data_IF_982196788431
#
_entry.id   IF_982196788431
#
_cell.length_a   1.000
_cell.length_b   1.000
_cell.length_c   1.000
_cell.angle_alpha   90.00
_cell.angle_beta   90.00
_cell.angle_gamma   90.00
#
_symmetry.space_group_name_H-M   'P 1'
#
loop_
_entity.id
_entity.type
_entity.pdbx_description
1 polymer ?
#
# COMPACT_ATOMS: atom_id res chain seq x y z
N UNK A 1 -22.98 -15.12 -11.56
CA UNK A 1 -22.37 -14.11 -12.84
C UNK A 1 -23.10 -13.99 -13.54
N UNK A 2 -24.21 -13.06 -14.49
CA UNK A 2 -24.34 -13.20 -16.10
C UNK A 2 -22.78 -12.44 -16.38
N UNK A 3 -22.53 -12.71 -17.45
CA UNK A 3 -21.40 -12.72 -17.84
C UNK A 3 -22.10 -11.05 -19.07
N UNK A 4 -21.39 -10.15 -18.94
CA UNK A 4 -21.75 -9.11 -19.84
C UNK A 4 -21.40 -9.07 -21.05
N UNK A 5 -21.75 -8.90 -22.11
CA UNK A 5 -20.77 -8.80 -23.17
C UNK A 5 -20.37 -7.76 -23.60
N UNK A 6 -18.69 -7.84 -23.28
CA UNK A 6 -18.50 -5.75 -23.44
C UNK A 6 -17.06 -6.24 -24.26
N UNK A 7 -17.15 -5.18 -25.14
CA UNK A 7 -15.74 -5.07 -26.10
C UNK A 7 -14.33 -5.25 -25.51
N UNK A 8 -13.94 -6.04 -26.25
CA UNK A 8 -12.56 -6.11 -25.52
C UNK A 8 -11.83 -5.25 -25.18
N UNK A 9 -11.54 -4.05 -26.54
CA UNK A 9 -11.06 -2.90 -25.98
C UNK A 9 -11.67 -2.26 -24.75
N UNK A 10 -12.70 -2.21 -23.87
CA UNK A 10 -12.41 -2.04 -22.56
C UNK A 10 -12.15 -2.76 -21.43
N UNK A 11 -12.04 -3.94 -22.35
CA UNK A 11 -11.32 -4.94 -20.97
C UNK A 11 -9.86 -4.55 -20.90
N UNK A 12 -9.43 -4.35 -22.30
CA UNK A 12 -8.27 -4.06 -22.38
C UNK A 12 -7.69 -2.69 -21.83
N UNK A 13 -8.52 -1.72 -21.66
CA UNK A 13 -8.34 -0.01 -21.25
C UNK A 13 -8.00 -0.33 -19.83
N UNK A 14 -8.98 -1.19 -19.35
CA UNK A 14 -9.21 -1.37 -17.84
C UNK A 14 -7.68 -2.19 -17.13
N UNK A 15 -7.77 -3.66 -18.06
CA UNK A 15 -6.52 -3.96 -17.35
C UNK A 15 -4.95 -2.77 -17.24
N UNK A 16 -5.05 -1.99 -18.58
CA UNK A 16 -3.79 -1.10 -18.61
C UNK A 16 -3.90 0.12 -17.37
N UNK A 17 -5.74 0.59 -17.01
CA UNK A 17 -5.23 1.35 -16.16
C UNK A 17 -4.99 0.83 -14.85
N UNK A 18 -5.10 -0.50 -14.24
CA UNK A 18 -5.17 -1.62 -13.65
C UNK A 18 -3.62 -1.52 -13.08
N UNK A 19 -2.75 -1.93 -14.18
CA UNK A 19 -1.12 -1.75 -14.31
C UNK A 19 -0.86 -0.13 -14.42
N UNK A 20 -1.37 0.67 -14.68
CA UNK A 20 -0.81 2.25 -14.34
C UNK A 20 -1.01 2.85 -12.82
N UNK A 21 -2.20 2.20 -12.01
CA UNK A 21 -2.52 1.90 -10.78
C UNK A 21 -1.51 1.34 -9.93
N UNK A 22 -0.86 0.39 -10.68
CA UNK A 22 -0.09 -0.39 -9.97
C UNK A 22 1.18 -0.02 -9.86
N UNK A 23 1.45 0.32 -11.33
CA UNK A 23 3.00 1.45 -11.70
C UNK A 23 3.15 2.32 -10.40
N UNK A 24 1.70 3.23 -10.62
CA UNK A 24 1.24 4.90 -9.46
C UNK A 24 1.85 3.71 -7.87
N UNK A 25 1.51 2.86 -7.66
CA UNK A 25 1.46 2.31 -6.30
C UNK A 25 2.63 1.94 -5.74
N UNK A 26 3.39 1.56 -6.85
CA UNK A 26 5.00 1.73 -6.73
C UNK A 26 5.90 2.69 -6.85
N UNK A 27 5.85 3.88 -7.44
CA UNK A 27 6.04 5.06 -7.31
C UNK A 27 5.74 5.62 -5.74
N UNK A 28 4.69 5.60 -5.24
CA UNK A 28 3.76 6.43 -4.10
C UNK A 28 4.16 5.78 -3.60
N UNK A 29 4.23 4.96 -2.68
CA UNK A 29 4.43 3.92 -1.43
C UNK A 29 5.74 2.97 -1.78
N UNK A 30 6.50 3.75 -2.92
CA UNK A 30 8.28 3.59 -2.68
C UNK A 30 8.99 4.38 -1.29
N UNK A 31 8.17 5.42 -1.48
CA UNK A 31 8.46 6.12 0.12
C UNK A 31 8.18 5.53 1.27
N UNK A 32 7.55 4.46 1.77
CA UNK A 32 7.09 3.70 2.77
C UNK A 32 8.84 2.53 3.00
N UNK A 33 9.57 2.06 1.52
CA UNK A 33 10.49 1.54 2.22
C UNK A 33 12.39 2.20 2.00
N UNK A 34 11.90 3.38 1.43
CA UNK A 34 12.93 4.39 1.03
C UNK A 34 13.63 5.48 1.72
N UNK A 35 12.29 5.72 2.34
CA UNK A 35 12.32 7.27 3.48
C UNK A 35 13.18 7.13 4.68
N UNK A 36 13.40 5.86 4.95
CA UNK A 36 14.29 5.21 6.32
C UNK A 36 15.90 5.65 6.01
N UNK A 37 15.99 4.40 5.14
CA UNK A 37 16.95 4.34 4.15
C UNK A 37 17.87 5.55 3.90
N UNK A 38 17.34 6.26 3.29
CA UNK A 38 17.93 7.69 2.65
C UNK A 38 18.05 8.88 3.71
N UNK A 39 16.87 8.68 4.32
CA UNK A 39 17.26 10.27 5.75
C UNK A 39 18.37 9.47 6.86
N UNK A 40 18.12 8.18 6.98
CA UNK A 40 19.64 7.82 7.78
C UNK A 40 21.24 7.68 7.28
N UNK A 41 21.11 8.34 5.82
CA UNK A 41 22.27 7.83 5.04
C UNK A 41 23.10 6.63 4.67
N UNK A 42 22.20 5.22 4.44
CA UNK A 42 22.72 4.41 4.80
C UNK A 42 22.97 4.12 3.23
N UNK A 43 21.61 4.16 2.32
CA UNK A 43 21.78 4.27 0.83
C UNK A 43 21.77 5.70 0.33
N UNK A 44 22.68 6.00 -1.18
CA UNK A 44 22.00 6.83 -1.89
C UNK A 44 20.45 6.99 -2.39
N UNK A 45 19.83 8.01 -2.90
CA UNK A 45 18.87 7.91 -3.54
C UNK A 45 18.42 7.02 -4.41
N UNK A 46 19.87 6.41 -5.50
CA UNK A 46 19.27 5.84 -6.62
C UNK A 46 19.70 4.35 -6.34
N UNK A 47 20.88 3.96 -5.36
CA UNK A 47 20.77 3.02 -4.72
C UNK A 47 19.38 2.21 -4.30
N UNK A 48 18.61 3.29 -3.26
CA UNK A 48 17.64 2.76 -2.52
C UNK A 48 16.68 2.29 -3.26
N UNK A 49 16.04 3.23 -4.81
CA UNK A 49 15.11 2.53 -5.41
C UNK A 49 15.15 1.20 -6.24
N UNK A 50 16.23 1.40 -6.40
CA UNK A 50 17.51 0.09 -6.89
C UNK A 50 16.65 -0.73 -6.66
N UNK A 51 17.32 -0.85 -5.13
CA UNK A 51 17.09 -2.32 -3.73
C UNK A 51 15.46 -2.27 -3.45
N UNK A 52 14.78 -1.19 -2.92
CA UNK A 52 13.27 -1.33 -2.81
C UNK A 52 12.58 -2.29 -4.04
N UNK A 53 13.13 -1.94 -5.66
CA UNK A 53 12.13 -2.13 -6.39
C UNK A 53 12.83 -3.99 -6.48
N UNK A 54 13.65 -4.07 -6.77
CA UNK A 54 14.16 -5.67 -6.59
C UNK A 54 13.72 -6.34 -5.41
N UNK A 55 13.16 -5.57 -4.35
CA UNK A 55 12.71 -6.73 -3.27
C UNK A 55 11.13 -7.13 -4.03
N UNK A 56 10.48 -5.67 -4.13
CA UNK A 56 9.51 -5.28 -4.26
C UNK A 56 8.75 -6.69 -5.43
N UNK A 57 9.68 -7.13 -6.40
CA UNK A 57 9.37 -7.91 -7.51
C UNK A 57 9.71 -9.26 -6.75
N UNK A 58 11.04 -9.20 -6.60
CA UNK A 58 11.22 -10.45 -5.11
C UNK A 58 10.19 -11.33 -4.81
N UNK A 59 9.45 -10.47 -3.90
CA UNK A 59 8.22 -10.92 -3.23
C UNK A 59 7.20 -12.03 -4.06
N UNK A 60 7.23 -11.84 -5.47
CA UNK A 60 6.63 -13.32 -6.20
C UNK A 60 7.39 -14.72 -5.78
N UNK A 61 8.18 -14.45 -5.24
CA UNK A 61 8.93 -15.89 -5.01
C UNK A 61 8.74 -16.19 -3.30
N UNK A 62 8.20 -15.49 -2.58
CA UNK A 62 8.32 -15.69 -1.49
C UNK A 62 6.77 -15.71 -0.41
N UNK A 63 5.53 -14.65 -1.49
CA UNK A 63 4.40 -14.74 -1.32
C UNK A 63 3.67 -15.63 -1.37
N UNK A 64 2.58 -15.98 -1.27
CA UNK A 64 1.37 -16.49 -1.88
C UNK A 64 0.23 -15.53 -2.32
N UNK A 65 -0.53 -15.50 -3.08
CA UNK A 65 -1.99 -14.97 -3.62
C UNK A 65 -2.66 -14.63 -2.59
N UNK A 66 -2.92 -14.58 -1.49
CA UNK A 66 -4.03 -15.14 -0.64
C UNK A 66 -4.76 -13.10 -0.37
N UNK A 67 -3.68 -12.66 -0.64
CA UNK A 67 -4.58 -10.96 -0.53
C UNK A 67 -4.99 -10.79 -2.11
N UNK A 68 -4.84 -11.25 -2.91
CA UNK A 68 -5.21 -11.28 -4.12
C UNK A 68 -6.91 -11.99 -4.31
N UNK A 69 -7.10 -13.32 -3.76
CA UNK A 69 -8.39 -13.64 -3.44
C UNK A 69 -9.06 -12.62 -2.18
N UNK A 70 -8.80 -12.29 -1.70
CA UNK A 70 -9.84 -10.87 -0.29
C UNK A 70 -9.84 -10.01 -1.20
N UNK A 71 -9.40 -9.27 -2.22
CA UNK A 71 -9.50 -7.84 -2.62
C UNK A 71 -11.07 -7.88 -3.20
N UNK A 72 -11.51 -9.42 -3.97
CA UNK A 72 -12.07 -9.68 -5.24
C UNK A 72 -13.70 -9.74 -4.24
N UNK A 73 -13.76 -10.22 -3.13
CA UNK A 73 -14.62 -10.95 -2.89
C UNK A 73 -15.42 -10.36 -1.53
N UNK A 74 -14.95 -9.59 -0.67
CA UNK A 74 -15.16 -8.64 0.28
C UNK A 74 -16.04 -7.25 0.76
N UNK A 75 -15.72 -6.86 -0.64
CA UNK A 75 -16.17 -5.32 -0.34
C UNK A 75 -17.46 -5.17 -0.61
N UNK A 76 -18.06 -6.01 -2.10
CA UNK A 76 -19.40 -5.81 -2.83
C UNK A 76 -19.72 -7.03 -2.88
N UNK A 77 -21.16 -6.78 -3.07
CA UNK A 77 -21.91 -8.39 -3.38
C UNK A 77 -21.47 -8.74 -4.86
N UNK A 78 -21.37 -10.06 -4.48
CA UNK A 78 -21.13 -10.88 -6.09
C UNK A 78 -22.26 -10.40 -7.26
N UNK A 79 -21.96 -9.87 -8.53
CA UNK A 79 -22.94 -9.26 -9.30
C UNK A 79 -23.16 -7.71 -9.39
N UNK A 80 -22.63 -7.26 -8.41
CA UNK A 80 -22.75 -5.68 -8.90
C UNK A 80 -21.13 -4.75 -9.79
N UNK A 81 -20.20 -6.05 -9.13
CA UNK A 81 -18.75 -5.45 -9.88
C UNK A 81 -18.95 -5.94 -11.20
N UNK A 82 -18.97 -4.83 -12.43
CA UNK A 82 -19.04 -4.97 -13.61
C UNK A 82 -17.31 -3.79 -13.91
N UNK A 83 -17.67 -3.60 -15.38
CA UNK A 83 -16.60 -2.44 -16.21
C UNK A 83 -16.63 -1.22 -15.44
N UNK A 84 -17.90 -0.84 -15.61
CA UNK A 84 -17.89 0.59 -15.14
C UNK A 84 -17.69 0.99 -14.03
N UNK A 85 -17.84 0.08 -12.84
CA UNK A 85 -17.45 -0.05 -11.35
C UNK A 85 -16.03 0.10 -11.20
N UNK A 86 -15.54 -0.97 -11.65
CA UNK A 86 -13.70 -1.14 -11.96
C UNK A 86 -13.35 0.31 -12.44
N UNK A 87 -13.92 0.56 -13.91
CA UNK A 87 -13.15 1.53 -14.26
C UNK A 87 -13.55 2.68 -13.00
N UNK A 88 -14.54 3.31 -12.56
CA UNK A 88 -14.57 4.18 -11.63
C UNK A 88 -13.35 3.98 -10.30
N UNK A 89 -13.61 2.91 -10.19
CA UNK A 89 -12.86 2.41 -8.74
C UNK A 89 -11.34 2.83 -9.11
N UNK A 90 -10.78 2.59 -10.59
CA UNK A 90 -9.17 2.58 -10.48
C UNK A 90 -8.96 4.05 -11.01
N UNK A 91 -9.99 5.02 -12.07
CA UNK A 91 -9.93 6.29 -12.08
C UNK A 91 -9.79 6.90 -10.51
N UNK A 92 -10.87 6.74 -9.30
CA UNK A 92 -11.04 7.15 -8.26
C UNK A 92 -9.25 7.29 -7.45
N UNK A 93 -9.04 6.01 -7.60
CA UNK A 93 -8.15 5.76 -6.95
C UNK A 93 -6.59 6.36 -7.36
N UNK A 94 -6.61 6.27 -8.50
CA UNK A 94 -5.39 7.10 -9.05
C UNK A 94 -5.00 8.33 -9.64
N UNK A 95 -6.55 9.14 -9.18
CA UNK A 95 -6.61 10.63 -9.06
C UNK A 95 -6.32 10.98 -7.69
N UNK A 96 -6.64 10.14 -6.82
CA UNK A 96 -6.56 10.49 -5.26
C UNK A 96 -4.95 10.33 -5.13
N UNK A 97 -4.51 9.27 -5.68
CA UNK A 97 -2.86 9.11 -5.36
C UNK A 97 -2.24 10.13 -5.91
N UNK A 98 -2.22 10.32 -7.68
CA UNK A 98 -1.81 11.78 -7.73
C UNK A 98 -1.64 13.26 -6.75
N UNK A 99 -2.83 12.94 -6.72
CA UNK A 99 -2.90 14.54 -5.51
C UNK A 99 -2.44 14.29 -4.54
N UNK A 100 -2.22 12.83 -3.86
CA UNK A 100 -1.41 13.30 -1.97
C UNK A 100 -0.28 12.93 -2.81
N UNK A 101 0.33 12.23 -3.78
CA UNK A 101 1.69 12.80 -3.90
C UNK A 101 2.13 13.95 -4.79
N UNK A 102 1.15 14.77 -5.08
CA UNK A 102 1.55 15.93 -5.58
C UNK A 102 1.41 16.95 -4.39
N UNK A 103 0.97 16.82 -3.79
CA UNK A 103 1.31 17.67 -2.52
C UNK A 103 2.03 17.04 -0.89
N UNK A 104 2.69 15.94 -1.44
CA UNK A 104 3.79 14.94 -0.73
C UNK A 104 3.43 14.55 0.55
N UNK A 105 1.97 14.10 0.88
CA UNK A 105 0.83 13.81 1.64
C UNK A 105 1.13 12.31 1.73
N UNK A 106 1.65 11.85 2.65
CA UNK A 106 2.09 10.44 2.54
C UNK A 106 -0.19 9.06 2.63
N UNK A 107 -0.42 8.99 1.67
CA UNK A 107 -1.41 8.24 1.75
C UNK A 107 -1.54 7.33 1.62
N UNK A 108 -2.56 6.19 1.55
CA UNK A 108 -2.93 4.48 1.47
C UNK A 108 -3.63 4.67 0.21
N UNK A 109 -2.84 3.85 -0.87
CA UNK A 109 -3.10 3.35 -2.19
C UNK A 109 -4.19 2.36 -2.02
N UNK A 110 -3.89 1.43 -0.95
CA UNK A 110 -5.36 0.49 -0.76
C UNK A 110 -6.56 1.20 0.02
N UNK A 111 -6.64 2.63 0.50
CA UNK A 111 -7.62 2.95 1.19
C UNK A 111 -8.43 3.91 -0.04
N UNK A 112 -7.52 4.07 -1.05
CA UNK A 112 -7.79 4.97 -2.38
C UNK A 112 -8.18 4.24 -3.13
N UNK A 113 -8.01 2.62 -3.35
CA UNK A 113 -9.06 1.85 -4.01
C UNK A 113 -9.74 1.27 -3.78
N UNK A 114 -10.01 1.06 -2.06
CA UNK A 114 -10.91 0.49 -1.07
C UNK A 114 -12.44 1.87 -1.81
N UNK A 115 -11.86 2.69 -1.20
CA UNK A 115 -12.98 4.04 -1.42
C UNK A 115 -13.38 3.98 -3.25
N UNK A 116 -12.77 3.80 -3.62
CA UNK A 116 -13.28 3.81 -5.24
C UNK A 116 -13.84 2.96 -5.48
N UNK A 117 -14.03 1.36 -5.42
CA UNK A 117 -14.71 0.28 -5.35
C UNK A 117 -15.77 0.85 -4.62
N UNK A 118 -16.01 1.23 -2.92
CA UNK A 118 -17.10 1.53 -2.30
C UNK A 118 -17.90 2.77 -3.32
N UNK A 119 -17.66 4.01 -3.80
CA UNK A 119 -18.12 5.14 -4.35
C UNK A 119 -18.58 4.45 -5.63
N UNK A 120 -17.71 3.87 -6.15
CA UNK A 120 -17.97 3.23 -7.78
C UNK A 120 -19.57 2.29 -7.43
N UNK A 121 -19.78 1.30 -6.72
CA UNK A 121 -20.83 0.40 -6.22
C UNK A 121 -21.82 1.56 -5.78
N UNK A 122 -21.73 2.00 -4.67
CA UNK A 122 -22.84 2.98 -4.37
C UNK A 122 -23.88 3.61 -5.65
N UNK A 123 -22.43 4.42 -6.65
CA UNK A 123 -23.45 4.97 -7.47
C UNK A 123 -24.47 4.21 -8.53
N UNK A 124 -23.54 2.47 -8.47
CA UNK A 124 -24.18 1.90 -9.21
C UNK A 124 -25.76 1.46 -8.90
N UNK A 125 -25.60 0.98 -7.63
CA UNK A 125 -26.42 0.00 -6.84
C UNK A 125 -26.91 0.59 -5.26
N UNK A 126 -26.24 1.86 -4.82
CA UNK A 126 -26.31 2.09 -3.60
C UNK A 126 -25.68 1.55 -2.51
N UNK A 127 -26.35 2.41 -1.09
CA UNK A 127 -25.18 1.71 0.03
C UNK A 127 -25.67 0.01 0.29
N UNK A 128 -26.82 -0.35 0.10
CA UNK A 128 -27.12 -1.99 0.23
C UNK A 128 -26.29 -2.75 -1.03
N UNK A 129 -25.36 -2.95 -1.49
CA UNK A 129 -24.33 -3.40 -2.69
C UNK A 129 -23.40 -4.06 -2.01
N UNK A 130 -22.77 -3.12 -0.60
CA UNK A 130 -21.70 -3.15 0.39
C UNK A 130 -22.09 -3.76 0.92
N UNK A 131 -20.84 -4.91 1.47
CA UNK A 131 -20.75 -5.95 2.73
C UNK A 131 -20.41 -4.95 3.65
N UNK A 132 -20.96 -4.54 4.66
CA UNK A 132 -20.79 -4.22 5.54
C UNK A 132 -19.24 -4.17 6.58
N UNK A 133 -19.21 -5.97 6.70
CA UNK A 133 -18.24 -6.81 7.57
C UNK A 133 -17.28 -6.30 6.63
N UNK A 134 -16.90 -5.89 5.69
CA UNK A 134 -15.53 -5.82 4.49
C UNK A 134 -15.06 -4.21 4.58
N UNK A 135 -15.89 -3.17 4.50
CA UNK A 135 -16.03 -1.96 4.79
C UNK A 135 -15.67 -1.71 6.34
N UNK A 136 -16.25 -2.52 7.46
CA UNK A 136 -15.89 -2.20 8.75
C UNK A 136 -14.55 -2.79 9.02
N UNK A 137 -13.87 -4.12 8.47
CA UNK A 137 -12.79 -4.57 8.51
C UNK A 137 -11.56 -2.70 7.88
N UNK A 138 -12.15 -2.74 6.71
CA UNK A 138 -11.02 -1.63 6.15
C UNK A 138 -10.99 -0.20 6.79
N UNK A 139 -12.17 0.07 7.46
CA UNK A 139 -12.36 1.21 8.60
C UNK A 139 -11.49 0.78 9.95
N UNK A 140 -11.45 0.08 10.29
CA UNK A 140 -10.53 -0.35 11.62
C UNK A 140 -9.61 -0.39 11.71
N UNK A 141 -9.06 -1.20 10.51
CA UNK A 141 -7.35 -1.37 9.90
C UNK A 141 -6.99 0.26 10.05
N UNK A 142 -7.54 0.95 9.31
CA UNK A 142 -6.87 2.82 9.62
C UNK A 142 -6.19 3.14 10.73
N UNK A 143 -6.90 2.34 11.97
CA UNK A 143 -6.59 2.31 13.18
C UNK A 143 -5.74 1.59 13.33
N UNK A 144 -6.00 0.35 13.32
CA UNK A 144 -4.92 -0.90 13.66
C UNK A 144 -3.44 -0.42 12.66
N UNK A 145 -3.70 -0.79 11.96
CA UNK A 145 -2.52 -0.72 11.10
C UNK A 145 -1.55 0.50 12.04
N UNK A 146 -1.43 1.19 11.56
CA UNK A 146 -0.46 2.53 12.58
C UNK A 146 -0.07 2.29 14.05
N UNK A 147 -1.49 1.72 14.37
CA UNK A 147 -1.06 1.16 15.65
C UNK A 147 -0.27 -0.01 16.08
N UNK A 148 -0.45 -1.00 15.36
CA UNK A 148 0.43 -1.94 15.45
C UNK A 148 1.75 -1.52 14.71
N UNK A 149 2.22 -0.70 13.77
CA UNK A 149 3.31 -0.57 13.42
C UNK A 149 3.82 0.36 14.59
N UNK A 150 3.34 1.53 15.42
CA UNK A 150 4.05 1.70 16.69
C UNK A 150 4.01 0.90 17.59
N UNK A 151 3.29 0.14 18.20
CA UNK A 151 3.38 -0.72 18.82
C UNK A 151 4.62 -1.81 18.58
N UNK A 152 4.89 -2.20 17.21
CA UNK A 152 5.77 -3.19 17.26
C UNK A 152 7.38 -2.55 16.95
N UNK A 153 7.55 -1.10 16.38
CA UNK A 153 8.55 -0.30 16.10
C UNK A 153 9.01 0.07 17.49
N UNK A 154 8.38 0.72 18.30
CA UNK A 154 8.39 0.75 19.78
C UNK A 154 9.30 -0.35 20.54
N UNK A 155 8.41 -1.44 20.38
CA UNK A 155 9.21 -2.51 21.27
C UNK A 155 10.37 -2.84 20.36
N UNK A 156 10.86 -2.87 19.03
CA UNK A 156 11.98 -3.12 18.84
C UNK A 156 12.88 -2.04 19.03
N UNK A 157 12.57 -0.69 19.32
CA UNK A 157 13.29 0.23 19.07
C UNK A 157 13.85 0.09 21.25
N UNK A 158 13.15 -0.54 21.57
CA UNK A 158 13.68 -0.62 23.42
C UNK A 158 14.33 -2.19 23.80
N UNK A 159 13.78 -3.41 23.07
CA UNK A 159 14.83 -4.39 22.78
C UNK A 159 15.98 -3.74 22.18
N UNK A 160 16.25 -3.31 21.37
CA UNK A 160 17.53 -3.14 20.55
C UNK A 160 18.29 -1.83 21.92
N UNK A 161 17.98 -0.83 22.84
CA UNK A 161 18.06 -0.11 23.17
C UNK A 161 18.92 -0.93 24.81
N UNK A 162 18.14 -1.99 24.97
CA UNK A 162 18.65 -2.56 26.12
C UNK A 162 19.55 -3.10 25.64
N UNK A 163 19.07 -4.26 24.58
CA UNK A 163 20.27 -5.28 24.55
C UNK A 163 21.53 -4.55 23.61
N UNK A 164 21.72 -3.91 23.10
CA UNK A 164 22.97 -2.57 23.02
C UNK A 164 23.38 -1.73 23.85
N UNK A 165 22.68 -1.13 25.37
CA UNK A 165 23.33 -0.39 25.94
C UNK A 165 24.94 -0.60 26.38
N UNK A 166 25.60 -1.87 26.64
CA UNK A 166 26.67 -1.53 26.99
C UNK A 166 27.68 -1.51 25.64
N UNK A 167 27.17 -1.21 24.23
CA UNK A 167 28.06 -1.43 23.13
C UNK A 167 28.08 0.03 23.13
N UNK A 168 29.66 0.80 22.67
CA UNK A 168 30.09 2.33 22.27
C UNK A 168 29.18 2.55 20.64
N UNK A 169 28.86 4.08 20.83
CA UNK A 169 28.04 4.52 19.83
C UNK A 169 28.19 4.03 18.41
N UNK A 170 29.58 4.11 18.23
CA UNK A 170 30.00 4.04 17.09
C UNK A 170 30.26 2.76 16.44
N UNK A 171 30.27 1.85 17.31
CA UNK A 171 29.92 0.40 16.96
C UNK A 171 28.44 0.07 16.51
N UNK A 172 27.38 0.65 17.32
CA UNK A 172 26.39 0.27 17.05
C UNK A 172 25.75 0.90 15.73
N UNK A 173 26.42 2.28 15.70
CA UNK A 173 26.01 3.03 14.27
C UNK A 173 26.41 1.76 12.76
N UNK A 174 27.99 1.31 13.23
CA UNK A 174 28.65 0.84 12.31
C UNK A 174 27.56 -0.43 11.85
N UNK A 175 27.32 -1.08 12.76
CA UNK A 175 26.46 -2.40 12.78
C UNK A 175 25.09 -2.01 12.06
N UNK A 176 24.09 -1.16 12.73
CA UNK A 176 22.71 -0.96 12.42
C UNK A 176 22.89 -0.44 10.88
N UNK A 177 23.76 0.32 10.07
CA UNK A 177 23.56 0.69 8.94
C UNK A 177 23.65 -0.42 7.85
N UNK A 178 24.43 -1.53 8.51
CA UNK A 178 23.86 -2.91 7.77
C UNK A 178 22.62 -3.65 8.00
N UNK A 179 22.15 -3.72 9.11
CA UNK A 179 21.37 -4.60 9.16
C UNK A 179 20.01 -3.58 9.05
N UNK A 180 20.23 -2.55 8.48
CA UNK A 180 19.08 -1.43 8.18
C UNK A 180 18.62 -2.00 6.86
N UNK A 181 19.75 -1.98 5.98
CA UNK A 181 19.47 -3.00 4.79
C UNK A 181 18.61 -4.10 4.70
N UNK A 182 18.65 -5.09 5.81
CA UNK A 182 18.08 -6.40 5.76
C UNK A 182 16.78 -6.05 5.76
N UNK A 183 16.23 -4.92 7.14
CA UNK A 183 15.13 -4.59 7.34
C UNK A 183 14.51 -4.15 6.69
N UNK A 184 15.06 -3.02 5.85
CA UNK A 184 14.51 -2.18 4.50
C UNK A 184 14.27 -3.39 3.53
N UNK A 185 14.90 -4.44 3.08
CA UNK A 185 14.78 -5.77 2.02
C UNK A 185 13.49 -6.17 2.64
N UNK A 186 13.57 -6.54 3.94
CA UNK A 186 12.45 -7.68 4.35
C UNK A 186 10.88 -6.66 4.22
N UNK A 187 11.35 -5.33 4.72
CA UNK A 187 9.56 -4.22 4.75
C UNK A 187 9.64 -4.25 2.90
N UNK A 188 10.52 -4.00 1.91
CA UNK A 188 10.12 -4.11 0.86
C UNK A 188 9.85 -5.15 0.14
N UNK A 189 10.15 -6.53 0.57
CA UNK A 189 9.34 -7.95 0.25
C UNK A 189 8.20 -7.53 0.69
N UNK A 190 7.52 -7.33 1.93
CA UNK A 190 6.31 -6.95 2.73
C UNK A 190 5.48 -6.52 1.61
N UNK A 191 5.82 -5.30 1.15
CA UNK A 191 5.09 -4.36 0.64
C UNK A 191 5.15 -4.92 -0.87
N UNK A 192 6.07 -5.12 -1.61
CA UNK A 192 5.80 -6.08 -2.89
C UNK A 192 4.61 -7.64 -2.25
N UNK A 193 4.88 -8.18 -1.66
CA UNK A 193 3.53 -9.36 -1.16
C UNK A 193 2.60 -8.65 -0.93
N UNK A 194 2.06 -7.19 -0.42
CA UNK A 194 1.01 -7.04 -0.06
C UNK A 194 0.17 -6.64 -1.40
N UNK A 195 0.75 -5.44 -2.01
CA UNK A 195 0.16 -4.29 -2.83
C UNK A 195 0.23 -4.67 -4.17
N UNK A 196 0.95 -5.32 -4.50
CA UNK A 196 1.49 -6.25 -6.01
C UNK A 196 -0.41 -7.02 -6.26
N UNK A 197 -0.40 -7.75 -4.90
CA UNK A 197 -1.87 -8.47 -4.74
C UNK A 197 -3.13 -7.57 -4.87
N UNK A 198 -2.85 -6.37 -4.51
CA UNK A 198 -4.14 -5.71 -4.68
C UNK A 198 -4.69 -5.33 -6.21
N UNK A 199 -4.15 -5.17 -7.27
CA UNK A 199 -4.06 -5.45 -8.53
C UNK A 199 -4.33 -5.98 -9.24
N UNK A 200 -3.36 -7.52 -9.22
CA UNK A 200 -3.71 -8.48 -9.48
C UNK A 200 -5.61 -9.02 -8.94
N UNK A 201 -5.48 -8.67 -7.83
CA UNK A 201 -7.26 -9.11 -7.35
C UNK A 201 -8.17 -8.63 -7.96
N UNK A 202 -7.84 -7.14 -8.99
CA UNK A 202 -8.77 -6.12 -9.71
C UNK A 202 -8.79 -6.71 -10.91
N UNK A 203 -7.49 -6.66 -11.53
CA UNK A 203 -7.71 -7.41 -12.70
C UNK A 203 -8.09 -8.65 -12.57
N UNK A 204 -8.02 -9.67 -11.63
CA UNK A 204 -8.97 -11.43 -12.13
C UNK A 204 -10.37 -10.85 -11.42
N UNK A 205 -10.70 -9.76 -10.66
CA UNK A 205 -12.28 -9.39 -10.60
C UNK A 205 -12.90 -9.07 -12.10
N UNK A 206 -11.86 -7.93 -12.51
CA UNK A 206 -12.39 -7.91 -14.47
C UNK A 206 -12.59 -8.87 -15.07
N UNK A 207 -11.65 -10.05 -14.96
CA UNK A 207 -11.36 -10.85 -16.02
C UNK A 207 -12.55 -11.91 -15.60
N UNK A 208 -13.22 -12.14 -14.47
CA UNK A 208 -14.08 -13.23 -13.65
C UNK A 208 -15.52 -12.43 -14.44
N UNK A 209 -15.82 -11.53 -14.22
CA UNK A 209 -16.88 -10.43 -14.11
C UNK A 209 -17.35 -10.34 -15.65
N UNK A 210 -15.93 -10.17 -16.96
CA UNK A 210 -16.34 -9.93 -17.79
C UNK A 210 -16.41 -12.08 -19.03
N UNK A 211 -15.91 -12.72 -17.70
CA UNK A 211 -16.00 -14.10 -18.29
C UNK A 211 -15.20 -14.54 -18.90
N UNK A 212 -13.81 -13.83 -18.99
CA UNK A 212 -12.33 -14.43 -19.65
C UNK A 212 -11.99 -15.49 -18.93
N UNK A 213 -12.69 -15.66 -17.12
CA UNK A 213 -11.76 -16.20 -16.09
C UNK A 213 -12.85 -16.91 -15.20
N UNK A 214 -12.57 -18.34 -15.16
CA UNK A 214 -13.99 -18.83 -14.47
C UNK A 214 -13.97 -18.27 -12.73
N UNK A 215 -15.41 -18.48 -12.22
CA UNK A 215 -15.18 -17.74 -10.62
C UNK A 215 -14.86 -18.70 -10.13
N UNK A 216 -14.63 -20.03 -10.48
CA UNK A 216 -14.34 -21.40 -9.81
C UNK A 216 -12.49 -21.37 -9.89
N UNK A 217 -12.27 -20.84 -10.47
CA UNK A 217 -10.23 -21.05 -10.76
C UNK A 217 -10.01 -20.68 -9.20
N UNK A 218 -8.75 -21.22 -8.89
CA UNK A 218 -8.02 -20.52 -7.69
C UNK A 218 -7.14 -19.78 -7.56
N UNK A 219 -6.57 -19.58 -9.11
CA UNK A 219 -5.83 -18.71 -9.23
C UNK A 219 -5.79 -17.71 -10.08
N UNK A 220 -4.90 -16.36 -9.96
CA UNK A 220 -5.54 -15.40 -11.50
C UNK A 220 -4.23 -15.57 -12.40
N UNK A 221 -4.44 -15.40 -13.56
CA UNK A 221 -3.27 -16.23 -14.65
C UNK A 221 -2.07 -15.75 -14.44
N UNK A 222 -1.01 -16.35 -15.48
CA UNK A 222 0.18 -16.18 -14.84
C UNK A 222 0.74 -14.60 -15.50
N UNK A 223 0.37 -14.20 -16.40
CA UNK A 223 0.78 -13.00 -17.07
C UNK A 223 0.26 -11.63 -15.99
N UNK A 224 -1.07 -11.62 -15.40
CA UNK A 224 -1.53 -10.88 -14.69
C UNK A 224 -0.37 -10.72 -13.55
N UNK A 225 -0.09 -11.88 -12.75
CA UNK A 225 0.86 -11.82 -11.62
C UNK A 225 2.37 -11.23 -12.08
N UNK A 226 2.73 -11.63 -12.87
CA UNK A 226 4.24 -11.30 -13.94
C UNK A 226 4.18 -9.45 -14.27
N UNK A 227 2.99 -8.72 -14.61
CA UNK A 227 2.98 -7.49 -15.10
C UNK A 227 2.52 -6.68 -13.80
N UNK A 228 1.89 -7.31 -13.05
CA UNK A 228 2.07 -6.34 -11.65
C UNK A 228 3.14 -6.79 -10.95
N UNK A 229 3.69 -7.49 -10.61
CA UNK A 229 5.22 -7.39 -9.55
C UNK A 229 6.04 -6.53 -10.79
N UNK A 230 5.57 -6.68 -12.15
CA UNK A 230 6.95 -5.43 -12.67
C UNK A 230 6.72 -4.48 -12.50
N UNK A 231 5.42 -3.82 -13.12
CA UNK A 231 4.47 -2.53 -12.52
C UNK A 231 5.26 -2.22 -11.35
N UNK A 232 5.23 -2.83 -10.54
CA UNK A 232 5.17 -2.13 -9.14
C UNK A 232 6.47 -1.82 -8.79
N UNK A 233 7.27 -2.91 -9.43
CA UNK A 233 8.83 -2.35 -9.41
C UNK A 233 9.16 -1.18 -10.08
N UNK A 234 8.59 -1.04 -11.30
CA UNK A 234 9.17 -0.55 -12.15
C UNK A 234 8.63 1.11 -11.58
N UNK A 235 7.32 1.09 -11.08
CA UNK A 235 6.80 2.73 -10.32
C UNK A 235 7.80 2.65 -9.33
N UNK A 236 8.53 1.74 -8.21
CA UNK A 236 9.31 2.05 -7.42
C UNK A 236 10.70 2.62 -7.66
N UNK A 237 11.35 2.41 -9.22
CA UNK A 237 12.51 3.37 -9.76
C UNK A 237 12.28 4.40 -9.58
N UNK A 238 10.66 5.17 -10.13
CA UNK A 238 10.63 6.50 -10.15
C UNK A 238 10.77 7.42 -8.58
N UNK A 239 10.66 6.66 -7.11
CA UNK A 239 11.49 6.88 -6.28
C UNK A 239 10.45 8.21 -5.43
N UNK A 240 8.98 8.24 -5.79
CA UNK A 240 8.38 8.95 -4.63
C UNK A 240 8.51 10.17 -4.13
N UNK A 241 9.64 10.81 -4.46
CA UNK A 241 10.70 11.81 -3.99
C UNK A 241 9.71 13.12 -2.83
N UNK A 242 8.69 13.05 -3.21
CA UNK A 242 8.13 14.37 -2.65
C UNK A 242 7.29 13.42 -1.19
N UNK A 243 7.07 12.21 -1.06
CA UNK A 243 6.38 11.92 0.31
C UNK A 243 7.56 11.36 0.88
N UNK A 244 8.62 10.88 0.37
CA UNK A 244 9.77 10.14 0.68
C UNK A 244 10.52 11.56 1.65
N UNK A 245 10.34 12.89 1.33
CA UNK A 245 11.12 14.23 2.41
C UNK A 245 10.19 14.11 3.13
N UNK A 246 8.57 14.14 3.49
CA UNK A 246 8.01 14.07 4.25
C UNK A 246 7.86 12.97 5.16
N UNK A 247 7.90 11.79 5.14
CA UNK A 247 8.15 10.68 5.80
C UNK A 247 9.64 10.55 6.70
N UNK A 248 10.70 10.84 5.96
CA UNK A 248 12.10 10.63 6.22
C UNK A 248 12.48 11.86 7.11
N UNK A 249 12.15 12.82 6.81
CA UNK A 249 12.69 14.11 7.10
C UNK A 249 11.30 15.16 8.42
N UNK A 250 10.54 14.50 8.07
CA UNK A 250 9.21 15.73 8.53
C UNK A 250 8.82 15.29 10.03
N UNK A 251 8.31 13.76 9.73
CA UNK A 251 7.79 12.91 11.08
C UNK A 251 8.58 13.11 12.20
N UNK A 252 9.81 12.13 12.05
CA UNK A 252 11.31 11.67 13.32
C UNK A 252 12.25 12.39 12.55
N UNK A 253 13.47 12.64 13.37
CA UNK A 253 15.09 12.28 13.01
C UNK A 253 15.35 11.20 12.89
N UNK A 254 15.74 10.52 12.48
CA UNK A 254 16.16 8.51 12.45
C UNK A 254 17.68 8.21 12.74
N UNK A 255 18.17 7.91 12.91
CA UNK A 255 19.51 6.56 12.99
C UNK A 255 19.46 5.94 12.01
N UNK A 256 20.64 5.34 11.92
CA UNK A 256 20.25 3.48 11.22
C UNK A 256 19.33 2.57 12.10
N UNK A 257 19.96 2.99 13.54
CA UNK A 257 19.03 1.78 14.64
C UNK A 257 17.88 2.17 14.53
N UNK A 258 17.34 3.63 14.61
CA UNK A 258 15.83 3.88 14.85
C UNK A 258 15.27 3.43 13.11
N UNK A 259 15.59 3.43 12.06
CA UNK A 259 15.65 3.05 10.54
C UNK A 259 15.36 1.74 10.53
N UNK A 260 16.47 0.85 11.20
CA UNK A 260 16.10 -0.58 11.11
C UNK A 260 14.94 -0.73 12.27
N UNK A 261 14.44 -0.67 13.60
CA UNK A 261 13.82 -0.71 14.20
C UNK A 261 12.26 -0.27 13.67
N UNK A 262 11.92 0.90 12.88
CA UNK A 262 11.13 1.30 12.02
C UNK A 262 9.89 -0.15 11.19
N UNK A 263 11.55 -0.07 10.20
CA UNK A 263 10.92 -1.19 9.14
C UNK A 263 11.07 -2.84 9.62
N UNK A 264 11.98 -2.93 10.68
CA UNK A 264 11.62 -4.24 11.27
C UNK A 264 10.09 -4.33 12.02
N UNK A 265 9.28 -3.71 12.80
CA UNK A 265 8.18 -3.92 13.10
C UNK A 265 7.06 -3.57 11.83
N UNK A 266 7.67 -2.38 10.68
CA UNK A 266 6.59 -2.26 9.72
C UNK A 266 6.61 -3.90 8.91
N UNK A 267 7.76 -4.48 8.33
CA UNK A 267 8.03 -5.97 7.53
C UNK A 267 7.08 -6.74 8.81
N UNK A 268 7.44 -6.95 10.15
CA UNK A 268 6.90 -8.02 11.06
C UNK A 268 4.76 -7.68 10.69
N UNK A 269 4.75 -6.25 10.79
CA UNK A 269 2.80 -6.30 10.62
C UNK A 269 2.87 -6.54 8.90
N UNK A 270 3.50 -6.57 8.16
CA UNK A 270 3.43 -6.56 6.69
C UNK A 270 3.12 -7.95 6.44
N UNK A 271 3.93 -8.85 6.72
CA UNK A 271 3.95 -10.14 6.61
C UNK A 271 3.15 -11.02 7.61
N UNK A 272 2.88 -10.66 8.86
CA UNK A 272 1.28 -11.38 9.55
C UNK A 272 0.16 -10.82 8.55
N UNK A 273 -0.21 -9.48 8.21
CA UNK A 273 -1.26 -9.32 7.40
C UNK A 273 -1.55 -9.83 6.16
N UNK A 274 -0.05 -9.93 5.65
CA UNK A 274 -0.05 -10.74 4.22
C UNK A 274 -0.05 -12.59 4.63
N UNK A 275 0.13 -12.93 5.40
CA UNK A 275 0.08 -14.56 5.85
C UNK A 275 -1.86 -14.30 5.87
N UNK A 276 -2.19 -13.46 6.87
CA UNK A 276 -3.59 -13.83 6.93
C UNK A 276 -4.84 -13.54 5.55
N UNK A 277 -3.94 -12.86 4.52
CA UNK A 277 -4.79 -12.74 3.45
C UNK A 277 -5.33 -11.50 3.59
N UNK A 278 -5.08 -10.30 4.11
CA UNK A 278 -5.73 -9.06 5.13
C UNK A 278 -4.94 -7.80 4.37
N UNK A 279 -5.13 -7.23 3.27
CA UNK A 279 -5.28 -6.14 2.63
C UNK A 279 -5.11 -4.93 3.76
N UNK A 280 -3.75 -4.51 4.24
CA UNK A 280 -3.13 -3.54 5.03
C UNK A 280 -2.68 -2.14 4.43
N UNK A 281 -2.31 -0.96 4.78
CA UNK A 281 -1.76 0.22 4.32
C UNK A 281 -0.40 -0.37 4.87
N UNK A 282 0.69 -0.39 3.88
CA UNK A 282 1.81 -0.10 4.12
C UNK A 282 2.53 0.88 4.53
N UNK A 283 1.93 2.40 4.04
CA UNK A 283 1.79 3.26 4.71
C UNK A 283 1.51 3.94 6.18
N UNK A 284 0.19 3.08 6.70
CA UNK A 284 -0.06 3.40 7.93
C UNK A 284 0.78 2.95 8.96
N UNK A 285 1.62 1.41 8.32
CA UNK A 285 1.71 0.47 9.08
C UNK A 285 3.54 1.17 9.13
N UNK A 286 4.30 1.40 8.27
CA UNK A 286 5.57 2.51 8.23
C UNK A 286 5.74 3.80 9.05
N UNK A 287 4.68 4.33 9.01
CA UNK A 287 4.07 5.75 9.38
C UNK A 287 4.67 5.73 11.38
N UNK A 288 3.78 4.80 11.29
CA UNK A 288 3.08 4.52 12.99
C UNK A 288 4.52 3.71 13.46
N UNK A 289 5.17 3.14 12.72
CA UNK A 289 6.10 2.48 13.31
C UNK A 289 7.70 3.48 13.52
N UNK A 290 8.17 4.69 12.62
CA UNK A 290 7.86 5.47 12.62
C UNK A 290 8.38 6.37 13.82
N UNK A 291 6.73 6.64 13.93
CA UNK A 291 6.24 7.78 15.39
C UNK A 291 6.63 6.99 16.14
N UNK A 292 6.44 5.66 16.73
CA UNK A 292 6.70 4.61 17.97
C UNK A 292 8.02 4.87 17.76
N UNK A 293 9.09 4.33 17.20
CA UNK A 293 10.43 4.50 17.48
C UNK A 293 10.75 5.59 17.97
N UNK A 294 10.34 7.20 17.10
CA UNK A 294 10.59 8.60 17.88
C UNK A 294 10.41 8.82 19.40
N UNK A 295 8.94 8.11 19.64
CA UNK A 295 8.42 8.40 20.52
C UNK A 295 9.02 7.60 21.50
N UNK A 296 9.92 6.72 21.45
CA UNK A 296 10.09 5.54 22.26
C UNK A 296 11.71 6.93 23.17
N UNK A 297 11.90 7.55 22.16
CA UNK A 297 13.56 8.72 22.85
C UNK A 297 12.73 10.05 23.69
N UNK A 298 11.77 9.99 22.84
CA UNK A 298 10.72 11.02 23.57
C UNK A 298 10.00 11.18 22.70
N UNK A 299 8.93 12.08 23.65
CA UNK A 299 7.27 12.41 23.18
C UNK A 299 7.73 13.47 22.34
N UNK A 300 8.55 14.69 22.26
CA UNK A 300 8.99 15.89 21.55
C UNK A 300 9.67 15.32 20.80
N UNK A 301 10.60 14.44 20.86
CA UNK A 301 11.18 14.16 18.82
C UNK A 301 10.27 13.75 17.41
N UNK A 302 8.57 13.44 18.18
CA UNK A 302 7.66 13.10 17.10
C UNK A 302 7.40 14.78 16.84
N UNK A 303 7.34 15.04 15.54
CA UNK A 303 6.74 16.45 15.64
C UNK A 303 4.91 15.81 14.73
N UNK A 304 3.81 15.94 16.05
CA UNK A 304 2.65 15.33 16.32
C UNK A 304 1.97 16.57 15.27
N UNK A 305 1.80 17.77 15.45
CA UNK A 305 1.32 18.44 14.34
C UNK A 305 1.16 17.92 12.71
N UNK A 306 2.58 17.25 12.24
CA UNK A 306 3.02 16.44 10.85
C UNK A 306 1.99 15.21 10.97
N UNK A 307 2.39 14.12 12.13
CA UNK A 307 1.44 13.10 12.54
C UNK A 307 -0.26 13.10 12.26
N UNK A 308 -0.48 14.12 12.78
CA UNK A 308 -2.21 14.29 12.60
C UNK A 308 -2.56 14.91 11.91
N UNK A 309 -1.77 15.64 10.79
CA UNK A 309 -2.10 15.95 9.66
C UNK A 309 -2.23 14.83 8.57
N UNK A 310 -1.48 14.00 8.97
CA UNK A 310 -1.12 12.68 8.03
C UNK A 310 -2.49 12.12 8.38
N UNK A 311 -2.97 11.48 9.61
CA UNK A 311 -4.05 10.80 10.23
C UNK A 311 -5.29 11.51 9.51
N UNK A 312 -5.46 12.77 9.21
CA UNK A 312 -6.27 13.44 8.57
C UNK A 312 -6.51 13.28 7.60
N UNK A 313 -5.66 12.83 6.58
CA UNK A 313 -5.08 13.04 4.86
C UNK A 313 -5.57 10.92 5.12
N UNK A 314 -5.48 10.46 5.89
CA UNK A 314 -6.22 8.66 5.97
C UNK A 314 -7.35 8.59 6.03
N UNK A 315 -8.50 9.18 6.96
CA UNK A 315 -9.99 9.45 7.08
C UNK A 315 -9.92 10.05 5.74
N UNK A 316 -9.97 11.39 4.98
CA UNK A 316 -10.25 11.29 4.29
C UNK A 316 -10.06 10.55 2.74
N UNK A 317 -9.26 9.96 3.06
CA UNK A 317 -8.92 9.22 1.32
C UNK A 317 -9.99 8.26 1.11
N UNK A 318 -10.48 7.73 2.02
CA UNK A 318 -11.66 7.14 1.34
C UNK A 318 -12.53 7.86 0.63
N UNK A 319 -13.72 9.11 1.47
CA UNK A 319 -14.66 10.04 0.87
C UNK A 319 -14.12 10.29 -0.56
N UNK A 320 -12.82 10.98 0.14
CA UNK A 320 -12.18 11.47 -2.06
C UNK A 320 -12.50 10.39 -2.67
N UNK A 321 -11.75 9.90 -2.49
CA UNK A 321 -11.37 8.75 -4.03
C UNK A 321 -12.72 8.17 -4.07
N UNK A 322 -13.60 7.98 -3.18
CA UNK A 322 -15.29 7.44 -3.33
C UNK A 322 -16.31 7.91 -4.19
N UNK A 323 -16.17 9.98 -3.76
CA UNK A 323 -16.10 10.91 -4.73
C UNK A 323 -16.23 10.80 -6.10
N UNK A 324 -14.30 10.46 -6.39
CA UNK A 324 -13.86 10.64 -7.71
C UNK A 324 -14.44 9.37 -8.34
N UNK A 325 -14.57 8.39 -8.00
CA UNK A 325 -14.79 7.26 -8.37
C UNK A 325 -16.57 7.18 -8.86
N UNK A 326 -17.27 7.88 -7.97
CA UNK A 326 -18.80 7.89 -8.25
C UNK A 326 -19.12 8.92 -9.39
N UNK A 327 -18.20 9.85 -9.77
CA UNK A 327 -18.31 10.67 -11.03
C UNK A 327 -17.44 9.91 -12.21
N UNK A 328 -17.02 9.20 -12.48
CA UNK A 328 -15.96 8.46 -13.08
C UNK A 328 -16.79 7.20 -13.60
N UNK A 329 -17.84 6.87 -12.49
CA UNK A 329 -18.54 5.47 -13.04
C UNK A 329 -20.16 6.21 -13.53
N UNK A 330 -20.40 7.59 -13.54
CA UNK A 330 -21.11 7.83 -14.27
C UNK A 330 -20.84 8.27 -15.74
N UNK A 331 -19.93 8.74 -15.71
CA UNK A 331 -19.18 8.76 -16.84
C UNK A 331 -18.55 7.96 -17.93
N UNK A 332 -18.16 6.91 -17.39
CA UNK A 332 -18.11 5.50 -18.14
C UNK A 332 -19.59 5.28 -18.89
N UNK A 333 -20.82 5.19 -18.08
CA UNK A 333 -21.64 5.05 -18.97
C UNK A 333 -22.45 5.75 -19.98
N UNK A 334 -21.73 7.06 -20.73
CA UNK A 334 -21.27 7.93 -21.57
C UNK A 334 -20.52 7.40 -22.51
N UNK A 335 -19.51 6.60 -22.07
CA UNK A 335 -18.53 6.39 -23.36
C UNK A 335 -18.59 5.10 -23.31
N UNK A 336 -18.48 4.10 -22.77
CA UNK A 336 -18.61 2.88 -23.19
C UNK A 336 -19.92 1.68 -22.54
#
# INVERSE_FOLDING_TARGET
>A
METVQTALWVVVVLVVMAIIFDFMNGFHDAANSIATVVSTGVLKPGQAVVFAAFFNVAAIFVFHLSVAATVGKGIVLPGVVDTHVVFGALVGAIVWNFITWYYGIPSSSSHALIGGIVGAAIAKAGVDSLISAGILKTVVFIFISPLLGFLLGSAMMILVSWSFRSFRPLKVDKWFRRWQLVSAGAYSLGHGGNDAQKTIGIIWMLLIATGYTSAIDQAPPTWVILVCYTAIGLGTMFGGWRIVKTMGQKITKLKPVGGFCAETGGAITLFLATAMGVPVSTTHTITGAIVGVGATRRASAVRWGVAGNIIWAWILTIPASAFVAAVAYWISLQVF
#
